data_IF_244947456563
#
_entry.id   IF_244947456563
#
_cell.length_a   1.000
_cell.length_b   1.000
_cell.length_c   1.000
_cell.angle_alpha   90.00
_cell.angle_beta   90.00
_cell.angle_gamma   90.00
#
_symmetry.space_group_name_H-M   'P 1'
#
loop_
_entity.id
_entity.type
_entity.pdbx_description
1 polymer ?
#
# COMPACT_ATOMS: atom_id res chain seq x y z
N UNK A 1 -37.04 -26.70 -3.63
CA UNK A 1 -38.44 -26.95 -2.60
C UNK A 1 -38.77 -25.69 -1.65
N UNK A 2 -40.25 -25.46 -2.00
CA UNK A 2 -40.56 -24.82 -1.11
C UNK A 2 -39.99 -24.64 0.59
N UNK A 3 -39.31 -23.81 1.10
CA UNK A 3 -38.71 -23.85 2.29
C UNK A 3 -37.45 -24.23 2.66
N UNK A 4 -36.61 -24.91 1.72
CA UNK A 4 -34.85 -24.67 1.55
C UNK A 4 -34.36 -23.40 1.50
N UNK A 5 -33.41 -22.76 1.84
CA UNK A 5 -32.49 -22.03 1.16
C UNK A 5 -31.95 -22.41 -0.17
N UNK A 6 -32.19 -21.23 -1.03
CA UNK A 6 -31.57 -21.71 -2.06
C UNK A 6 -29.83 -22.13 -2.77
N UNK A 7 -28.98 -21.69 -1.18
CA UNK A 7 -28.09 -21.97 -1.71
C UNK A 7 -27.38 -21.65 0.06
N UNK A 8 -26.58 -22.38 0.46
CA UNK A 8 -25.39 -22.55 1.85
C UNK A 8 -24.46 -21.59 1.42
N UNK A 9 -24.80 -20.11 2.06
CA UNK A 9 -23.91 -19.58 2.03
C UNK A 9 -22.60 -19.29 3.15
N UNK A 10 -21.20 -19.59 3.22
CA UNK A 10 -20.28 -19.79 4.15
C UNK A 10 -19.48 -18.30 3.56
N UNK A 11 -20.09 -17.48 5.05
CA UNK A 11 -19.23 -15.83 4.80
C UNK A 11 -17.79 -16.03 5.30
N UNK A 12 -17.00 -15.44 4.55
CA UNK A 12 -15.13 -15.19 5.28
C UNK A 12 -14.92 -14.42 6.00
N UNK A 13 -15.08 -14.84 7.47
CA UNK A 13 -14.89 -13.91 8.46
C UNK A 13 -14.10 -12.56 8.72
N UNK A 14 -12.72 -13.06 8.18
CA UNK A 14 -11.87 -12.11 7.96
C UNK A 14 -10.77 -12.57 6.71
N UNK A 15 -10.15 -10.78 6.39
CA UNK A 15 -9.22 -10.88 5.38
C UNK A 15 -8.31 -11.85 5.35
N UNK A 16 -7.46 -12.88 4.51
CA UNK A 16 -6.84 -13.44 4.38
C UNK A 16 -5.99 -13.21 3.37
N UNK A 17 -4.95 -13.89 2.99
CA UNK A 17 -3.86 -13.79 1.98
C UNK A 17 -4.06 -15.35 1.11
N UNK A 18 -3.82 -15.59 -0.35
CA UNK A 18 -3.74 -16.51 -0.85
C UNK A 18 -2.13 -16.92 -0.76
N UNK A 19 -1.86 -18.53 -0.46
CA UNK A 19 -0.38 -18.95 -0.72
C UNK A 19 0.01 -18.93 -1.77
N UNK A 20 1.40 -18.26 -2.22
CA UNK A 20 2.49 -18.50 -3.19
C UNK A 20 1.90 -20.66 -3.96
N UNK A 21 1.88 -21.20 -2.89
CA UNK A 21 2.01 -22.57 -3.46
C UNK A 21 0.80 -22.99 -4.35
N UNK A 22 -0.56 -21.92 -4.26
CA UNK A 22 -1.82 -22.09 -4.51
C UNK A 22 -1.47 -21.99 -6.62
N UNK A 23 -0.67 -20.85 -6.72
CA UNK A 23 -0.29 -20.69 -7.77
C UNK A 23 0.81 -21.05 -8.42
N UNK A 24 1.30 -22.35 -7.94
CA UNK A 24 2.76 -23.20 -8.87
C UNK A 24 1.65 -24.48 -9.26
N UNK A 25 2.42 -25.15 -9.83
CA UNK A 25 1.94 -26.50 -10.82
C UNK A 25 2.60 -27.44 -9.84
N UNK A 26 2.00 -28.35 -9.53
CA UNK A 26 2.60 -29.64 -8.68
C UNK A 26 3.95 -30.28 -9.72
N UNK A 27 3.31 -30.76 -11.44
CA UNK A 27 3.78 -31.43 -12.41
C UNK A 27 4.76 -30.55 -12.78
N UNK A 28 4.82 -29.30 -13.32
CA UNK A 28 5.34 -28.70 -14.09
C UNK A 28 6.31 -27.51 -13.34
N UNK A 29 7.74 -27.87 -13.27
CA UNK A 29 8.67 -26.46 -12.22
C UNK A 29 8.28 -25.12 -13.01
N UNK A 30 8.57 -25.26 -13.63
CA UNK A 30 8.72 -23.64 -14.37
C UNK A 30 6.67 -22.81 -14.86
N UNK A 31 6.04 -23.77 -14.38
CA UNK A 31 4.48 -23.04 -14.72
C UNK A 31 4.10 -22.58 -13.33
N UNK A 32 3.30 -21.20 -13.63
CA UNK A 32 2.44 -20.82 -12.40
C UNK A 32 1.17 -20.28 -13.06
N UNK A 33 0.39 -19.92 -12.68
CA UNK A 33 -1.23 -19.90 -12.61
C UNK A 33 -1.80 -18.29 -11.44
N UNK A 34 -2.42 -17.28 -12.51
CA UNK A 34 -2.81 -16.27 -11.75
C UNK A 34 -4.33 -16.35 -12.14
N UNK A 35 -4.79 -15.60 -11.19
CA UNK A 35 -6.08 -15.82 -11.06
C UNK A 35 -6.97 -16.59 -10.90
N UNK A 36 -8.23 -17.28 -12.18
CA UNK A 36 -9.65 -18.02 -12.11
C UNK A 36 -8.58 -19.53 -11.82
N UNK A 37 -7.19 -19.89 -12.19
CA UNK A 37 -6.71 -21.36 -12.76
C UNK A 37 -6.08 -21.62 -11.53
N UNK A 38 -5.67 -20.93 -10.38
CA UNK A 38 -5.10 -21.42 -9.17
C UNK A 38 -5.96 -22.28 -8.67
N UNK A 39 -4.80 -23.27 -7.83
CA UNK A 39 -5.73 -24.44 -6.67
C UNK A 39 -6.38 -23.84 -5.80
N UNK A 40 -7.58 -24.04 -5.42
CA UNK A 40 -8.51 -23.74 -4.55
C UNK A 40 -9.64 -24.87 -4.41
N UNK A 41 -10.07 -25.25 -2.88
CA UNK A 41 -11.37 -25.85 -3.02
C UNK A 41 -12.78 -25.11 -3.13
N UNK A 42 -13.90 -25.70 -3.49
CA UNK A 42 -15.13 -24.94 -3.49
C UNK A 42 -15.12 -24.06 -3.32
N UNK A 43 -15.03 -24.15 -1.68
CA UNK A 43 -15.42 -22.82 -0.95
C UNK A 43 -14.31 -21.66 -0.73
N UNK A 44 -13.44 -21.93 -0.97
CA UNK A 44 -12.30 -20.51 -1.09
C UNK A 44 -12.41 -20.29 -2.85
N UNK A 45 -12.44 -20.97 -3.48
CA UNK A 45 -12.85 -20.05 -5.28
C UNK A 45 -14.03 -19.33 -5.29
N UNK A 46 -14.88 -19.43 -4.31
CA UNK A 46 -16.10 -18.45 -4.17
C UNK A 46 -15.63 -17.06 -4.30
N UNK A 47 -14.54 -16.82 -3.15
CA UNK A 47 -14.23 -15.23 -3.25
C UNK A 47 -12.83 -15.04 -3.92
N UNK A 48 -11.53 -16.12 -4.12
CA UNK A 48 -10.62 -15.88 -5.16
C UNK A 48 -11.34 -15.42 -6.36
N UNK A 49 -11.53 -16.14 -7.21
CA UNK A 49 -12.48 -15.88 -8.35
C UNK A 49 -13.04 -14.33 -9.00
N UNK A 50 -12.68 -13.40 -7.64
CA UNK A 50 -13.29 -12.35 -8.19
C UNK A 50 -12.09 -11.39 -8.97
N UNK A 51 -12.81 -10.70 -9.68
CA UNK A 51 -11.43 -9.82 -10.69
C UNK A 51 -10.21 -8.74 -10.07
N UNK A 52 -10.45 -8.50 -8.73
CA UNK A 52 -9.70 -7.85 -7.92
C UNK A 52 -8.97 -8.43 -7.14
N UNK A 53 -9.53 -9.69 -6.79
CA UNK A 53 -8.31 -10.76 -6.09
C UNK A 53 -8.11 -11.50 -7.07
N UNK A 54 -7.76 -11.39 -8.96
CA UNK A 54 -7.72 -11.88 -9.30
C UNK A 54 -6.19 -11.21 -10.22
N UNK A 55 -6.39 -9.77 -9.80
CA UNK A 55 -5.58 -8.60 -10.05
C UNK A 55 -4.40 -9.10 -9.10
N UNK A 56 -4.70 -8.76 -7.90
CA UNK A 56 -3.72 -9.01 -7.02
C UNK A 56 -2.96 -10.04 -6.75
N UNK A 57 -3.75 -11.55 -7.23
CA UNK A 57 -2.67 -12.79 -7.39
C UNK A 57 -2.11 -12.70 -8.43
N UNK A 58 -2.86 -12.22 -9.66
CA UNK A 58 -1.03 -11.48 -10.52
C UNK A 58 -0.11 -11.02 -10.54
N UNK A 59 -0.77 -10.08 -9.56
CA UNK A 59 0.75 -8.74 -9.43
C UNK A 59 1.67 -9.74 -8.12
N UNK A 60 1.24 -10.45 -7.46
CA UNK A 60 1.69 -11.32 -6.43
C UNK A 60 2.36 -12.92 -7.05
N UNK A 61 1.52 -13.49 -8.14
CA UNK A 61 2.69 -14.37 -9.20
C UNK A 61 3.68 -13.73 -10.04
N UNK A 62 3.45 -12.94 -10.49
CA UNK A 62 4.37 -12.04 -11.83
C UNK A 62 6.16 -11.49 -10.73
N UNK A 63 5.43 -11.39 -9.43
CA UNK A 63 6.33 -10.90 -8.66
C UNK A 63 7.17 -11.72 -8.22
N UNK A 64 6.78 -13.18 -7.76
CA UNK A 64 7.49 -14.30 -7.39
C UNK A 64 8.45 -14.74 -8.82
N UNK A 65 7.22 -14.66 -10.20
CA UNK A 65 8.77 -15.68 -11.46
C UNK A 65 9.63 -14.31 -11.77
N UNK A 66 9.78 -12.96 -11.48
CA UNK A 66 10.62 -12.07 -11.23
C UNK A 66 11.52 -12.33 -10.55
N UNK A 67 11.31 -13.06 -9.19
CA UNK A 67 12.50 -12.82 -8.32
C UNK A 67 12.71 -14.40 -8.43
N UNK A 68 12.41 -15.08 -8.94
CA UNK A 68 12.81 -16.83 -9.06
C UNK A 68 13.52 -16.76 -10.37
N UNK A 69 13.80 -16.06 -11.59
CA UNK A 69 14.69 -15.97 -12.45
C UNK A 69 15.97 -15.06 -11.71
N UNK A 70 15.52 -13.73 -11.05
CA UNK A 70 16.59 -13.09 -10.44
C UNK A 70 17.69 -14.36 -9.84
N UNK A 71 16.78 -14.79 -8.92
CA UNK A 71 17.63 -15.74 -7.83
C UNK A 71 17.77 -17.29 -8.54
N UNK A 72 17.82 -17.46 -9.73
CA UNK A 72 17.45 -19.01 -10.61
C UNK A 72 17.56 -19.88 -9.42
N UNK A 73 15.72 -19.84 -9.16
CA UNK A 73 15.06 -20.94 -8.53
C UNK A 73 13.93 -21.36 -9.54
N UNK A 74 13.60 -22.26 -9.30
CA UNK A 74 12.20 -23.10 -9.95
C UNK A 74 11.28 -22.05 -8.82
N UNK A 75 10.25 -21.98 -9.20
CA UNK A 75 9.10 -20.95 -8.92
C UNK A 75 8.52 -22.59 -7.74
N UNK A 76 8.49 -23.75 -8.09
CA UNK A 76 8.18 -24.95 -6.98
C UNK A 76 8.61 -24.74 -5.90
N UNK A 77 10.14 -24.15 -5.63
CA UNK A 77 10.88 -23.84 -4.22
C UNK A 77 10.46 -22.95 -3.55
N UNK A 78 10.35 -21.59 -4.37
CA UNK A 78 10.16 -20.54 -3.92
C UNK A 78 9.12 -20.39 -2.19
N UNK A 79 8.12 -21.10 -2.31
CA UNK A 79 6.61 -20.90 -1.17
C UNK A 79 8.10 -21.69 0.53
N UNK A 80 8.92 -22.93 -0.18
CA UNK A 80 9.49 -23.19 0.91
C UNK A 80 10.87 -22.47 1.53
N UNK A 81 11.34 -21.60 0.87
CA UNK A 81 12.44 -20.76 0.94
C UNK A 81 12.24 -19.38 1.54
N UNK A 82 12.07 -19.32 2.63
CA UNK A 82 11.54 -18.30 4.04
C UNK A 82 11.97 -16.99 3.50
N UNK A 83 13.70 -16.93 3.11
CA UNK A 83 13.78 -16.06 2.67
C UNK A 83 13.67 -15.10 1.44
N UNK A 84 13.43 -15.66 0.35
CA UNK A 84 12.56 -15.21 -0.54
C UNK A 84 11.33 -15.08 -0.19
N UNK A 85 10.72 -16.05 0.12
CA UNK A 85 9.29 -15.53 0.85
C UNK A 85 9.06 -14.19 0.98
N UNK A 86 10.15 -13.75 2.32
CA UNK A 86 10.40 -12.27 3.04
C UNK A 86 10.55 -10.85 2.07
N UNK A 87 11.64 -11.37 0.26
CA UNK A 87 11.68 -10.78 -0.29
C UNK A 87 10.45 -10.28 -1.25
N UNK A 88 9.81 -11.28 -1.77
CA UNK A 88 8.08 -11.51 -2.38
C UNK A 88 7.24 -10.62 -1.83
N UNK A 89 7.38 -10.66 -0.37
CA UNK A 89 6.48 -10.04 0.48
C UNK A 89 6.80 -8.40 0.75
N UNK A 90 8.20 -8.22 1.23
CA UNK A 90 8.68 -6.94 0.86
C UNK A 90 8.50 -5.84 -0.61
N UNK A 91 9.01 -6.60 -1.79
CA UNK A 91 9.20 -6.33 -2.47
C UNK A 91 6.58 -5.63 -3.21
N UNK A 92 6.09 -6.88 -2.78
CA UNK A 92 4.47 -6.47 -2.75
C UNK A 92 4.43 -5.38 -2.22
N UNK A 93 4.48 -5.12 -1.14
CA UNK A 93 4.32 -4.16 0.22
C UNK A 93 5.16 -2.70 -0.47
N UNK A 94 5.97 -2.79 -1.07
CA UNK A 94 6.58 -1.54 -1.51
C UNK A 94 6.21 -1.13 -3.03
N UNK A 95 5.35 -2.14 -3.83
CA UNK A 95 5.18 -1.90 -4.60
C UNK A 95 2.73 -1.52 -4.28
N UNK A 96 3.04 -0.97 -2.77
CA UNK A 96 1.27 -0.72 -2.51
C UNK A 96 0.53 -2.33 -2.29
N UNK A 97 0.73 -3.09 -2.51
CA UNK A 97 0.31 -4.42 -2.28
C UNK A 97 -0.10 -4.50 -0.62
N UNK A 98 -1.89 -4.66 -0.18
CA UNK A 98 -1.53 -4.64 1.12
C UNK A 98 -1.63 -6.45 1.36
N UNK A 99 -0.88 -6.87 2.37
CA UNK A 99 -0.71 -8.26 2.97
C UNK A 99 -1.23 -8.74 4.29
N UNK A 100 -2.17 -9.08 4.64
CA UNK A 100 -2.44 -9.53 5.73
C UNK A 100 -1.44 -9.80 6.91
N UNK A 101 -0.96 -9.19 8.34
CA UNK A 101 -0.04 -9.51 8.92
C UNK A 101 1.02 -9.37 8.53
N UNK A 102 1.91 -8.67 7.44
CA UNK A 102 3.08 -8.17 7.17
C UNK A 102 3.01 -7.06 7.08
N UNK A 103 4.48 -6.19 7.42
CA UNK A 103 4.70 -4.69 7.42
C UNK A 103 5.82 -4.92 6.52
N UNK A 104 6.12 -3.17 6.49
CA UNK A 104 6.98 -2.77 5.47
C UNK A 104 8.76 -3.17 6.78
N UNK A 105 9.25 -3.75 6.50
CA UNK A 105 10.15 -4.38 7.01
C UNK A 105 11.66 -3.61 6.64
N UNK A 106 11.81 -3.28 5.12
CA UNK A 106 12.72 -2.85 4.69
C UNK A 106 13.99 -2.12 5.27
N UNK A 107 15.13 -2.78 5.28
CA UNK A 107 16.17 -2.28 6.07
C UNK A 107 16.68 -0.85 5.65
N UNK A 108 16.68 -0.79 4.41
CA UNK A 108 17.24 0.30 3.08
C UNK A 108 16.30 1.21 3.41
N UNK A 109 15.21 1.29 3.85
CA UNK A 109 14.29 2.50 3.79
C UNK A 109 14.78 3.11 5.08
N UNK A 110 15.09 4.41 4.67
CA UNK A 110 15.79 5.33 5.39
C UNK A 110 14.99 6.22 6.14
N UNK A 111 13.76 5.99 5.30
CA UNK A 111 12.35 7.29 6.37
C UNK A 111 12.48 6.76 7.64
N UNK A 112 12.72 5.67 7.98
CA UNK A 112 12.38 4.21 9.37
C UNK A 112 13.66 5.00 10.51
N UNK A 113 14.52 5.17 9.81
CA UNK A 113 15.49 6.12 11.00
C UNK A 113 15.59 7.15 11.06
N UNK A 114 14.25 8.05 10.31
CA UNK A 114 14.48 10.03 10.88
C UNK A 114 13.39 9.80 11.64
N UNK A 115 13.74 11.29 12.45
CA UNK A 115 12.55 11.56 13.42
C UNK A 115 11.71 12.15 12.30
N UNK A 116 10.70 12.06 12.48
CA UNK A 116 9.56 12.56 11.98
C UNK A 116 8.49 13.10 12.71
N UNK A 117 8.14 14.50 12.25
CA UNK A 117 7.58 15.44 12.86
C UNK A 117 6.27 16.15 11.67
N UNK A 118 5.23 16.57 11.81
CA UNK A 118 4.49 17.65 11.02
C UNK A 118 3.91 19.09 11.47
N UNK A 119 3.52 19.68 10.72
CA UNK A 119 3.01 21.16 11.13
C UNK A 119 1.56 21.17 11.79
N UNK A 120 0.97 19.74 12.13
CA UNK A 120 -0.05 19.38 12.88
C UNK A 120 -0.19 18.10 12.78
N UNK A 121 -1.01 17.55 13.20
CA UNK A 121 -1.64 16.13 13.49
C UNK A 121 -2.79 16.35 14.35
N UNK A 122 -3.05 14.98 13.74
CA UNK A 122 -5.11 14.48 14.50
C UNK A 122 -4.71 13.13 15.66
N UNK A 123 -5.12 12.82 16.91
CA UNK A 123 -4.93 11.39 17.69
C UNK A 123 -5.23 10.53 17.19
N UNK A 124 -4.29 9.76 16.82
CA UNK A 124 -4.13 8.37 16.36
C UNK A 124 -3.94 8.11 14.95
N UNK A 125 -3.20 9.46 14.33
CA UNK A 125 -3.19 9.72 13.07
C UNK A 125 -1.67 10.73 13.02
N UNK A 126 -0.47 10.44 13.99
CA UNK A 126 0.40 11.19 14.40
C UNK A 126 1.39 11.00 13.25
N UNK A 127 2.20 11.85 12.79
CA UNK A 127 2.90 12.15 11.42
C UNK A 127 3.85 10.30 11.52
N UNK A 128 4.50 9.60 12.85
CA UNK A 128 5.36 8.84 12.35
C UNK A 128 4.58 7.07 12.46
N UNK A 129 3.30 7.70 12.21
CA UNK A 129 2.31 6.37 11.76
C UNK A 129 2.46 6.25 9.65
N UNK A 130 3.57 7.26 8.89
CA UNK A 130 4.40 7.08 7.69
C UNK A 130 4.96 6.05 7.73
N UNK A 131 5.94 5.82 8.48
CA UNK A 131 6.59 4.75 8.98
C UNK A 131 6.21 3.36 9.27
N UNK A 132 4.57 3.06 9.58
CA UNK A 132 4.66 1.82 10.01
C UNK A 132 4.22 0.58 10.05
N UNK A 133 4.76 0.77 8.65
CA UNK A 133 5.33 -0.31 7.67
C UNK A 133 3.61 -1.01 6.98
N UNK A 134 2.31 -0.24 7.53
CA UNK A 134 1.36 -0.77 6.42
C UNK A 134 0.46 0.75 6.04
N UNK A 135 -0.16 0.66 4.57
CA UNK A 135 -1.12 1.66 3.96
C UNK A 135 -2.20 1.65 4.30
N UNK A 136 -2.84 0.53 5.08
CA UNK A 136 -4.23 0.33 5.56
C UNK A 136 -4.50 0.06 6.69
N UNK A 137 -5.93 1.07 7.29
CA UNK A 137 -6.30 0.46 8.64
C UNK A 137 -7.77 -0.86 8.18
N UNK A 138 -7.33 -2.11 8.83
CA UNK A 138 -8.15 -2.70 9.11
C UNK A 138 -8.65 -3.28 10.25
N UNK A 139 -9.58 -2.87 10.58
CA UNK A 139 -10.44 -2.87 12.06
C UNK A 139 -11.99 -3.42 11.71
N UNK A 140 -11.98 -4.18 12.73
CA UNK A 140 -13.53 -4.57 12.91
C UNK A 140 -13.68 -5.85 12.32
N UNK A 141 -15.35 -6.14 12.92
CA UNK A 141 -15.32 -7.59 12.49
C UNK A 141 -15.12 -8.29 11.21
N UNK A 142 -14.64 -7.68 10.11
CA UNK A 142 -14.65 -8.15 8.98
C UNK A 142 -13.34 -7.71 8.57
N UNK A 143 -12.45 -7.38 8.99
CA UNK A 143 -10.81 -6.59 9.18
C UNK A 143 -9.90 -8.07 9.13
N UNK A 144 -8.92 -7.47 9.14
CA UNK A 144 -7.30 -8.85 9.59
C UNK A 144 -8.09 -9.87 11.04
N UNK A 145 -7.71 -11.08 10.87
CA UNK A 145 -7.94 -11.60 12.17
C UNK A 145 -7.12 -11.36 13.16
N UNK A 146 -7.36 -12.20 14.16
CA UNK A 146 -6.49 -11.66 15.71
C UNK A 146 -5.42 -12.18 15.38
N UNK A 147 -4.36 -11.60 15.80
CA UNK A 147 -2.82 -12.33 15.77
C UNK A 147 -2.12 -12.27 14.13
N UNK A 148 -2.86 -11.63 13.73
CA UNK A 148 -2.84 -10.41 12.09
C UNK A 148 -2.64 -9.20 12.07
N UNK A 149 -4.09 -8.97 12.87
CA UNK A 149 -4.07 -7.51 12.60
C UNK A 149 -3.13 -7.02 13.73
N UNK A 150 -2.77 -5.17 12.90
CA UNK A 150 -2.16 -4.53 13.60
C UNK A 150 -3.10 -3.34 13.31
N UNK A 151 -3.12 -2.77 15.01
CA UNK A 151 -3.62 -1.57 15.62
C UNK A 151 -3.37 -0.69 14.73
N UNK A 152 -4.32 0.47 14.59
CA UNK A 152 -3.90 1.89 14.28
C UNK A 152 -4.36 2.61 13.07
N UNK A 153 -4.13 3.43 13.15
CA UNK A 153 -4.36 4.37 11.90
C UNK A 153 -3.76 4.38 10.45
N UNK A 154 -2.40 4.24 10.60
CA UNK A 154 -1.60 4.01 9.54
C UNK A 154 -1.42 4.54 8.22
N UNK A 155 -1.50 5.98 8.50
CA UNK A 155 -1.38 6.97 8.03
C UNK A 155 -1.53 8.15 8.85
N UNK A 156 -0.56 9.20 8.08
CA UNK A 156 -0.66 10.66 8.89
C UNK A 156 -1.89 11.53 8.53
N UNK A 157 -2.83 12.16 9.65
CA UNK A 157 -3.63 13.35 8.82
C UNK A 157 -3.06 14.64 9.63
N UNK A 158 -3.03 15.48 8.64
CA UNK A 158 -3.11 16.86 9.27
C UNK A 158 -4.58 17.21 10.09
N UNK A 159 -4.34 18.44 10.85
CA UNK A 159 -5.40 18.87 11.47
C UNK A 159 -6.13 19.74 10.82
N UNK A 160 -7.35 19.85 10.69
CA UNK A 160 -8.42 20.16 9.57
C UNK A 160 -8.48 21.83 9.88
N UNK A 161 -8.77 22.26 10.98
CA UNK A 161 -8.24 23.26 11.64
C UNK A 161 -7.08 24.29 11.34
N UNK A 162 -6.20 23.79 11.40
CA UNK A 162 -4.31 24.32 10.81
C UNK A 162 -4.52 24.33 9.53
N UNK A 163 -5.70 24.20 8.20
CA UNK A 163 -5.86 24.42 6.75
C UNK A 163 -4.41 23.43 6.15
N UNK A 164 -4.42 23.92 5.01
CA UNK A 164 -3.68 24.12 4.23
C UNK A 164 -2.09 25.24 4.44
N UNK A 165 -1.15 24.92 4.08
CA UNK A 165 -0.36 23.58 3.18
C UNK A 165 0.17 23.22 5.22
N UNK A 166 0.04 21.56 4.71
CA UNK A 166 0.45 20.98 5.98
C UNK A 166 1.98 20.42 5.61
N UNK A 167 2.97 20.55 6.54
CA UNK A 167 3.98 20.00 6.11
C UNK A 167 4.11 18.79 6.78
N UNK A 168 4.94 17.35 6.31
CA UNK A 168 5.25 16.33 6.91
C UNK A 168 6.69 16.81 6.94
N UNK A 169 7.88 16.08 7.97
CA UNK A 169 9.15 16.70 8.22
C UNK A 169 9.71 15.45 8.24
N UNK A 170 10.80 15.01 7.83
CA UNK A 170 11.75 14.10 8.12
C UNK A 170 13.23 14.62 8.39
N UNK A 171 13.64 14.26 9.40
CA UNK A 171 15.21 14.44 10.34
C UNK A 171 15.80 13.23 10.63
N UNK A 172 17.32 13.54 9.52
CA UNK A 172 18.06 12.27 10.01
C UNK A 172 19.47 12.51 11.33
N UNK A 173 20.18 12.06 12.15
CA UNK A 173 20.89 12.86 12.99
C UNK A 173 22.44 12.85 11.84
N UNK A 174 22.44 11.86 11.20
CA UNK A 174 23.82 11.51 10.22
C UNK A 174 23.27 12.02 8.56
N UNK A 175 23.35 12.98 7.86
CA UNK A 175 22.95 12.81 6.30
C UNK A 175 22.99 11.72 6.12
N UNK A 176 21.78 11.06 5.09
CA UNK A 176 21.56 9.98 4.14
C UNK A 176 22.13 10.46 2.70
N UNK A 177 22.22 9.63 1.93
CA UNK A 177 22.26 9.49 0.48
C UNK A 177 20.65 9.13 0.05
N UNK A 178 20.14 10.27 -0.77
CA UNK A 178 18.70 9.82 -1.31
C UNK A 178 19.03 10.34 -3.05
N UNK A 179 18.17 9.19 -3.73
CA UNK A 179 17.78 8.96 -4.47
C UNK A 179 16.12 8.81 -4.98
N UNK A 180 15.52 8.30 -4.20
CA UNK A 180 13.96 7.59 -4.91
C UNK A 180 13.23 8.08 -3.35
N UNK A 181 12.07 8.88 -3.74
CA UNK A 181 11.00 9.25 -2.38
C UNK A 181 9.95 8.49 -3.12
N UNK A 182 9.27 7.66 -2.12
CA UNK A 182 7.99 7.22 -2.49
C UNK A 182 6.91 7.35 -1.14
N UNK A 183 5.62 7.57 -1.92
CA UNK A 183 5.00 8.17 -1.20
C UNK A 183 3.72 7.59 -1.47
N UNK A 184 3.03 6.97 -0.29
CA UNK A 184 1.66 6.15 -0.43
C UNK A 184 0.06 7.17 -0.05
N UNK A 185 -0.34 7.84 -0.94
CA UNK A 185 -1.77 8.45 -0.43
C UNK A 185 -2.88 7.76 -0.06
N UNK A 186 -3.79 8.77 0.59
CA UNK A 186 -4.87 7.77 0.85
C UNK A 186 -5.67 8.28 -0.37
N UNK A 187 -6.33 6.87 -0.90
CA UNK A 187 -7.15 7.00 -2.16
C UNK A 187 -8.83 6.28 -2.07
N UNK A 188 -9.56 6.78 -0.29
CA UNK A 188 -10.19 6.37 -0.19
C UNK A 188 -10.87 4.88 -0.14
N UNK A 189 -9.71 4.26 0.04
CA UNK A 189 -9.64 2.87 0.07
C UNK A 189 -10.68 1.95 1.03
N UNK A 190 -11.85 3.13 1.87
CA UNK A 190 -12.92 2.79 2.42
C UNK A 190 -14.21 3.03 1.65
N UNK A 191 -14.05 3.09 0.34
CA UNK A 191 -15.16 3.12 -0.52
C UNK A 191 -15.22 2.06 -1.49
N UNK A 192 -16.55 1.72 -1.72
CA UNK A 192 -16.96 0.76 -2.74
C UNK A 192 -16.48 1.35 -4.01
N UNK A 193 -15.79 0.20 -4.73
CA UNK A 193 -15.99 0.59 -6.56
C UNK A 193 -16.10 -1.05 -6.50
N UNK A 194 -16.89 -0.93 -7.49
CA UNK A 194 -17.27 -2.19 -8.48
C UNK A 194 -17.99 -2.03 -9.48
N UNK A 195 -17.65 -2.43 -10.93
CA UNK A 195 -18.51 -2.42 -12.31
C UNK A 195 -19.62 -3.16 -11.93
N UNK A 196 -20.65 -2.48 -11.86
CA UNK A 196 -22.46 -2.26 -11.44
C UNK A 196 -22.89 -1.55 -12.62
N UNK A 197 -24.07 -2.30 -13.78
CA UNK A 197 -24.92 -1.34 -13.62
C UNK A 197 -25.86 -1.02 -12.75
N UNK A 198 -26.23 -1.53 -11.91
CA UNK A 198 -27.69 -0.89 -10.94
C UNK A 198 -26.87 -0.03 -9.97
N UNK A 199 -28.18 1.38 -10.42
CA UNK A 199 -27.87 2.52 -10.08
C UNK A 199 -27.95 3.08 -8.49
N UNK A 200 -28.30 1.91 -7.60
CA UNK A 200 -28.24 2.04 -5.98
C UNK A 200 -26.28 1.79 -5.82
N UNK A 201 -25.46 0.94 -6.19
CA UNK A 201 -24.51 0.52 -6.44
C UNK A 201 -23.42 1.87 -6.68
N UNK A 202 -23.33 1.94 -8.05
CA UNK A 202 -23.17 3.28 -8.69
C UNK A 202 -22.89 4.53 -8.03
N UNK A 203 -23.85 5.14 -7.79
CA UNK A 203 -24.71 5.82 -7.14
C UNK A 203 -24.05 6.24 -5.59
N UNK A 204 -23.38 5.01 -5.07
CA UNK A 204 -22.34 5.55 -3.80
C UNK A 204 -20.87 4.99 -4.46
N UNK A 205 -20.77 5.00 -5.70
CA UNK A 205 -19.36 5.79 -5.61
C UNK A 205 -19.23 6.56 -6.34
N UNK A 206 -17.67 7.34 -5.91
CA UNK A 206 -17.26 8.47 -6.79
C UNK A 206 -16.35 8.24 -8.18
N UNK A 207 -17.45 8.10 -9.00
CA UNK A 207 -17.06 7.65 -10.03
C UNK A 207 -16.20 8.32 -10.96
N UNK A 208 -15.87 8.32 -11.97
CA UNK A 208 -14.87 9.70 -12.93
C UNK A 208 -14.22 10.45 -12.51
N UNK A 209 -14.37 10.58 -11.10
CA UNK A 209 -13.21 11.92 -10.74
C UNK A 209 -12.35 10.91 -9.33
N UNK A 210 -11.11 12.02 -9.25
CA UNK A 210 -10.27 11.82 -7.84
C UNK A 210 -10.88 11.55 -6.44
N UNK A 211 -10.52 10.60 -5.73
CA UNK A 211 -11.12 10.89 -4.54
C UNK A 211 -10.64 12.02 -3.42
N UNK A 212 -11.62 12.59 -2.75
CA UNK A 212 -11.67 13.71 -2.12
C UNK A 212 -9.84 13.76 -1.44
N UNK A 213 -10.03 12.47 -0.84
CA UNK A 213 -8.60 12.37 -0.01
C UNK A 213 -7.26 12.29 -0.28
N UNK A 214 -7.41 12.33 -1.64
CA UNK A 214 -5.79 11.91 -2.03
C UNK A 214 -5.59 13.68 -2.58
N UNK A 215 -4.27 13.27 -1.66
CA UNK A 215 -3.45 14.68 -1.96
C UNK A 215 -3.15 14.89 -3.74
N UNK A 216 -3.61 16.34 -4.05
CA UNK A 216 -3.69 16.80 -5.27
C UNK A 216 -2.28 17.16 -5.83
N UNK A 217 -1.58 18.74 -4.85
CA UNK A 217 -0.96 19.22 -5.00
C UNK A 217 0.18 19.54 -3.62
N UNK A 218 1.50 18.87 -4.37
CA UNK A 218 2.12 18.81 -3.28
C UNK A 218 3.75 18.92 -3.74
N UNK A 219 4.68 19.51 -2.68
CA UNK A 219 5.50 19.70 -2.76
C UNK A 219 6.98 19.10 -2.15
N UNK A 220 8.06 17.86 -2.45
CA UNK A 220 8.91 17.71 -1.80
C UNK A 220 10.08 18.52 -1.62
N UNK A 221 10.67 18.69 -0.78
CA UNK A 221 12.41 19.18 -0.72
C UNK A 221 12.95 18.80 0.58
N UNK A 222 14.32 18.95 -0.03
CA UNK A 222 15.66 18.90 1.02
C UNK A 222 16.07 19.81 1.21
N UNK A 223 17.11 19.05 2.83
CA UNK A 223 18.04 20.28 3.31
C UNK A 223 19.08 19.36 3.14
N UNK A 224 20.33 19.96 2.74
CA UNK A 224 21.47 18.85 2.75
C UNK A 224 22.91 19.54 3.86
N UNK A 225 22.26 20.43 4.78
CA UNK A 225 23.09 21.19 5.53
C UNK A 225 23.08 22.69 5.60
N UNK A 226 23.04 23.46 4.54
CA UNK A 226 23.22 24.71 3.90
C UNK A 226 22.16 25.19 3.96
N UNK A 227 20.83 24.66 3.37
CA UNK A 227 19.59 25.13 2.72
C UNK A 227 18.10 24.26 2.14
N UNK A 228 17.39 24.78 1.98
CA UNK A 228 16.38 24.10 1.40
C UNK A 228 16.35 23.85 0.07
N UNK A 229 16.16 22.80 -1.13
CA UNK A 229 15.64 22.78 -2.20
C UNK A 229 14.83 22.17 -2.56
N UNK A 230 13.77 22.93 -3.05
CA UNK A 230 12.61 21.68 -3.92
C UNK A 230 13.60 20.79 -4.99
N UNK A 231 13.19 19.55 -4.68
CA UNK A 231 13.44 18.33 -5.99
C UNK A 231 12.04 18.11 -6.16
N UNK A 232 11.21 18.04 -5.89
CA UNK A 232 9.59 17.81 -6.51
C UNK A 232 8.64 18.80 -6.33
N UNK A 233 7.71 18.74 -7.33
CA UNK A 233 6.50 19.60 -7.36
C UNK A 233 5.56 19.24 -8.29
N UNK A 234 4.52 18.67 -8.06
CA UNK A 234 3.51 17.78 -8.30
C UNK A 234 2.14 19.09 -7.90
N UNK A 235 1.13 18.93 -9.40
CA UNK A 235 0.32 19.44 -9.26
C UNK A 235 -0.83 18.43 -9.93
N UNK A 236 -2.16 18.32 -9.67
CA UNK A 236 -3.33 17.50 -10.10
C UNK A 236 -3.17 16.33 -9.86
N UNK A 237 -2.56 15.42 -8.96
CA UNK A 237 -2.49 14.23 -8.58
C UNK A 237 -3.91 13.73 -8.66
N UNK A 238 -4.34 12.38 -9.11
CA UNK A 238 -4.75 11.61 -8.63
C UNK A 238 -4.36 9.90 -7.88
N UNK A 239 -3.18 9.61 -8.67
CA UNK A 239 -2.42 8.80 -7.86
C UNK A 239 -1.88 8.23 -6.80
N UNK A 240 -2.32 7.07 -5.89
CA UNK A 240 -2.25 6.45 -4.72
C UNK A 240 -0.84 6.74 -4.43
N UNK A 241 0.16 5.63 -5.24
CA UNK A 241 1.42 5.32 -4.95
C UNK A 241 2.42 6.31 -6.03
N UNK A 242 3.37 7.13 -5.86
CA UNK A 242 4.04 8.09 -6.23
C UNK A 242 5.47 7.55 -5.90
N UNK A 243 6.31 7.54 -7.02
CA UNK A 243 7.82 7.62 -6.86
C UNK A 243 8.02 8.27 -7.57
N UNK A 244 9.19 9.22 -6.73
CA UNK A 244 10.00 10.46 -7.05
C UNK A 244 11.46 9.50 -7.35
N UNK A 245 12.31 9.61 -8.74
CA UNK A 245 13.10 9.59 -8.43
C UNK A 245 14.19 10.72 -9.01
N UNK A 246 15.12 11.21 -8.17
CA UNK A 246 16.12 12.62 -8.36
C UNK A 246 17.10 12.52 -9.15
N UNK A 247 17.64 13.30 -10.09
CA UNK A 247 18.48 13.71 -11.05
C UNK A 247 19.98 12.73 -10.78
N UNK A 248 19.66 13.27 -9.49
CA UNK A 248 21.43 12.66 -9.39
C UNK A 248 20.91 12.48 -7.17
N UNK A 249 22.00 11.37 -6.96
CA UNK A 249 21.81 10.67 -5.20
C UNK A 249 22.23 12.35 -4.36
N UNK A 250 21.88 12.60 -3.81
CA UNK A 250 21.61 13.86 -3.06
C UNK A 250 22.29 13.23 -1.54
N UNK A 251 23.30 14.30 -0.60
CA UNK A 251 23.43 14.08 0.72
C UNK A 251 22.27 15.09 1.53
N UNK A 252 21.42 14.67 2.30
CA UNK A 252 19.94 14.87 3.25
C UNK A 252 19.98 14.70 4.37
N UNK A 253 19.50 15.69 5.18
CA UNK A 253 19.56 15.95 6.58
C UNK A 253 18.81 15.90 7.12
N UNK A 254 17.73 16.64 6.38
CA UNK A 254 16.19 16.91 6.35
C UNK A 254 15.03 16.53 5.08
N UNK A 255 14.49 16.19 5.15
CA UNK A 255 13.31 15.82 3.80
C UNK A 255 12.27 16.24 4.55
N UNK A 256 11.32 17.24 3.39
CA UNK A 256 10.33 17.88 3.95
C UNK A 256 9.06 17.38 2.97
N UNK A 257 7.81 17.14 2.99
CA UNK A 257 6.53 16.76 2.51
C UNK A 257 5.36 17.99 2.66
N UNK A 258 5.61 18.85 1.74
CA UNK A 258 4.31 20.20 1.85
C UNK A 258 3.66 19.72 1.01
N UNK A 259 2.08 19.18 1.98
CA UNK A 259 0.56 19.11 1.28
C UNK A 259 -0.09 20.50 0.88
N UNK A 260 -0.25 21.39 -0.30
CA UNK A 260 -0.83 22.31 -0.31
C UNK A 260 -1.90 22.90 -1.58
N UNK A 261 -3.00 21.35 -1.52
CA UNK A 261 -4.27 21.36 -1.79
C UNK A 261 -4.43 19.34 -2.09
N UNK A 262 -5.62 18.75 -1.57
CA UNK A 262 -6.36 17.50 -2.06
C UNK A 262 -7.56 17.69 -3.43
N UNK A 263 -7.87 16.70 -3.36
CA UNK A 263 -8.78 16.76 -4.59
C UNK A 263 -10.57 16.98 -3.65
N UNK A 264 -10.51 17.42 -2.47
CA UNK A 264 -12.05 17.73 -2.18
C UNK A 264 -11.93 17.48 -0.52
N UNK A 265 -10.77 17.23 0.41
CA UNK A 265 -10.35 17.25 2.01
C UNK A 265 -9.91 18.47 2.08
N UNK A 266 -10.32 19.05 3.47
CA UNK A 266 -9.07 20.30 3.81
C UNK A 266 -8.22 20.13 4.70
N UNK A 267 -7.59 18.64 4.60
CA UNK A 267 -6.47 17.76 5.67
C UNK A 267 -5.73 17.26 4.62
N UNK A 268 -4.58 16.88 4.97
CA UNK A 268 -3.50 16.38 4.42
C UNK A 268 -3.65 14.80 4.35
N UNK A 269 -3.35 13.66 3.75
CA UNK A 269 -3.35 12.11 4.01
C UNK A 269 -2.06 11.59 3.71
N UNK A 270 -1.62 11.30 4.52
CA UNK A 270 -0.04 10.64 3.76
C UNK A 270 -0.12 8.39 4.62
N UNK A 271 0.03 7.42 4.00
CA UNK A 271 -0.16 6.44 4.39
C UNK A 271 1.28 5.62 4.59
N UNK A 272 1.93 6.41 3.86
CA UNK A 272 4.00 5.57 3.99
C UNK A 272 4.56 6.87 3.17
N UNK A 273 5.61 7.02 3.54
CA UNK A 273 6.80 7.75 3.29
C UNK A 273 8.01 6.26 3.31
N UNK A 274 8.80 6.56 1.83
CA UNK A 274 9.53 5.67 2.06
C UNK A 274 10.91 6.02 1.30
N UNK A 275 12.51 6.03 1.85
CA UNK A 275 12.93 7.21 1.68
C UNK A 275 14.82 6.02 0.98
N UNK A 276 14.87 6.12 -0.14
CA UNK A 276 15.96 5.62 -0.35
C UNK A 276 17.17 6.39 -1.35
#
# INVERSE_FOLDING_TARGET
APGLEPCTQHPVPHLYNVPLSACVSVNRKNLMFAGRNISATHVAFSSTRVMATCAAIGQGVGTAAALAIQQRQEPTELSTNPQIMSQIQQQLLKDDTYLVGIRNEDTTDGARSARITASSEQAGFEATRVISGQTRSVHGSAGAPEGRAFPGGHRWMSDPAAGLPATLLLEWETPMSVNVIQLIFDSGLHRHLTLSHHDGYTGKMLWGRPQPETVRDYQIEVHDGSGWQQVVNVTGNYQRRRVHRLESEMSVKRLRIIVTATNGEDQARVCEVRVY
#
